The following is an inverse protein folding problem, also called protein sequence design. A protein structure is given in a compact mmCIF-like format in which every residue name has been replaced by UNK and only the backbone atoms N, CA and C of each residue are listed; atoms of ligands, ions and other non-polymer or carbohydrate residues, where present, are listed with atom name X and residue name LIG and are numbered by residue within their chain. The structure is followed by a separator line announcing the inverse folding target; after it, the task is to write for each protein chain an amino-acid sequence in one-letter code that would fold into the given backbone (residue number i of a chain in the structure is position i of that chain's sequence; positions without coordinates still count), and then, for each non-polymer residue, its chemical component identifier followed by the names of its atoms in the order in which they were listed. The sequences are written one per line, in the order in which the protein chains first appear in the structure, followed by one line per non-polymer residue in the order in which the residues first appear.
data_IF_149121981396
#
_entry.id   IF_149121981396
#
_cell.length_a   1.000
_cell.length_b   1.000
_cell.length_c   1.000
_cell.angle_alpha   90.00
_cell.angle_beta   90.00
_cell.angle_gamma   90.00
#
_symmetry.space_group_name_H-M   'P 1'
#
loop_
_entity.id
_entity.type
_entity.pdbx_description
1 polymer ?
#
# COMPACT_ATOMS: atom_id res chain seq x y z
N UNK A 1 -24.93 -26.85 -4.62
CA UNK A 1 -23.99 -26.57 -5.72
C UNK A 1 -23.01 -25.55 -5.31
N UNK A 2 -21.74 -25.73 -5.55
CA UNK A 2 -20.32 -24.86 -5.27
C UNK A 2 -20.56 -24.12 -6.97
N UNK A 3 -20.67 -23.15 -6.83
CA UNK A 3 -20.31 -22.08 -8.02
C UNK A 3 -19.14 -22.16 -8.75
N UNK A 4 -19.29 -23.01 -9.79
CA UNK A 4 -17.52 -23.32 -10.35
C UNK A 4 -16.87 -21.43 -11.28
N UNK A 5 -15.48 -21.24 -10.13
CA UNK A 5 -15.57 -20.02 -10.10
C UNK A 5 -14.01 -20.03 -11.34
N UNK A 6 -14.72 -20.61 -12.36
CA UNK A 6 -14.11 -20.90 -13.99
C UNK A 6 -14.22 -19.07 -14.39
N UNK A 7 -13.04 -18.46 -14.09
CA UNK A 7 -12.82 -17.26 -15.06
C UNK A 7 -13.38 -15.99 -15.71
N UNK A 8 -13.48 -15.15 -13.89
CA UNK A 8 -14.00 -13.76 -13.82
C UNK A 8 -12.88 -13.52 -14.91
N UNK A 9 -12.82 -12.00 -15.18
CA UNK A 9 -11.37 -12.03 -16.39
C UNK A 9 -10.50 -10.83 -15.05
N UNK A 10 -11.02 -10.84 -13.50
CA UNK A 10 -10.35 -9.79 -13.06
C UNK A 10 -10.66 -10.68 -11.43
N UNK A 11 -9.96 -11.95 -11.80
CA UNK A 11 -10.14 -11.93 -9.62
C UNK A 11 -9.01 -11.38 -9.47
N UNK A 12 -9.36 -11.36 -7.90
CA UNK A 12 -8.38 -10.50 -7.02
C UNK A 12 -7.05 -11.09 -7.22
N UNK A 13 -7.33 -12.71 -7.32
CA UNK A 13 -5.97 -13.60 -7.26
C UNK A 13 -4.63 -13.20 -8.55
N UNK A 14 -6.01 -12.82 -9.38
CA UNK A 14 -5.32 -12.39 -10.55
C UNK A 14 -4.20 -10.81 -10.37
N UNK A 15 -5.47 -9.97 -9.84
CA UNK A 15 -4.78 -9.16 -9.66
C UNK A 15 -3.31 -8.83 -8.51
N UNK A 16 -3.58 -9.48 -7.24
CA UNK A 16 -1.96 -10.10 -6.39
C UNK A 16 -1.23 -10.66 -7.76
N UNK A 17 -1.41 -11.38 -7.98
CA UNK A 17 0.07 -11.85 -9.18
C UNK A 17 0.43 -10.87 -9.92
N UNK A 18 -0.82 -10.09 -10.49
CA UNK A 18 -0.17 -8.72 -11.29
C UNK A 18 0.73 -7.91 -10.53
N UNK A 19 0.79 -7.66 -9.48
CA UNK A 19 1.02 -6.61 -8.49
C UNK A 19 2.49 -6.85 -8.26
N UNK A 20 2.71 -8.52 -8.17
CA UNK A 20 4.17 -9.29 -8.11
C UNK A 20 4.89 -9.26 -9.18
N UNK A 21 4.01 -9.31 -10.05
CA UNK A 21 4.89 -9.62 -12.00
C UNK A 21 5.09 -7.56 -11.58
N UNK A 22 4.25 -6.80 -11.71
CA UNK A 22 5.06 -5.38 -11.36
C UNK A 22 6.16 -5.00 -10.61
N UNK A 23 6.42 -5.81 -9.32
CA UNK A 23 7.33 -5.40 -8.55
C UNK A 23 8.67 -5.60 -9.16
N UNK A 24 8.59 -7.34 -9.46
CA UNK A 24 9.56 -7.73 -9.89
C UNK A 24 10.45 -6.89 -11.52
N UNK A 25 9.51 -6.50 -12.10
CA UNK A 25 9.66 -5.58 -13.00
C UNK A 25 10.52 -4.29 -12.81
N UNK A 26 9.60 -3.67 -11.59
CA UNK A 26 10.12 -2.49 -11.29
C UNK A 26 11.19 -2.63 -10.26
N UNK A 27 11.94 -3.69 -10.12
CA UNK A 27 13.47 -4.04 -9.43
C UNK A 27 14.20 -3.60 -10.00
N UNK A 28 14.25 -4.29 -11.63
CA UNK A 28 14.68 -4.44 -12.81
C UNK A 28 14.59 -3.16 -13.32
N UNK A 29 14.05 -2.44 -13.39
CA UNK A 29 14.09 -0.86 -13.79
C UNK A 29 14.70 0.13 -13.07
N UNK A 30 14.77 0.15 -11.61
CA UNK A 30 15.40 0.44 -10.48
C UNK A 30 17.45 0.04 -10.52
N UNK A 31 17.68 -0.78 -10.83
CA UNK A 31 19.16 -1.69 -11.21
C UNK A 31 19.04 -0.34 -12.64
N UNK A 32 18.27 -0.69 -13.29
CA UNK A 32 18.95 0.08 -14.79
C UNK A 32 18.89 1.42 -15.03
N UNK A 33 18.56 2.34 -13.95
CA UNK A 33 18.05 3.33 -13.51
C UNK A 33 19.50 4.19 -13.31
N UNK A 34 20.51 5.14 -14.58
CA UNK A 34 21.18 5.32 -14.62
C UNK A 34 21.20 6.95 -13.24
N UNK A 35 22.88 6.81 -12.82
CA UNK A 35 22.83 7.77 -11.46
C UNK A 35 22.08 8.77 -12.18
N UNK A 36 22.38 10.00 -12.84
CA UNK A 36 21.70 11.07 -13.41
C UNK A 36 20.46 10.85 -13.42
N UNK A 37 19.62 9.85 -14.22
CA UNK A 37 18.01 9.63 -13.73
C UNK A 37 17.44 9.92 -12.06
N UNK A 38 18.30 8.91 -11.55
CA UNK A 38 18.14 9.00 -9.96
C UNK A 38 17.97 9.77 -9.16
N UNK A 39 19.23 10.69 -10.16
CA UNK A 39 19.25 12.42 -9.39
C UNK A 39 18.15 13.39 -9.39
N UNK A 40 17.95 13.13 -10.52
CA UNK A 40 16.84 14.26 -11.28
C UNK A 40 15.66 13.19 -10.35
N UNK A 41 15.17 12.46 -10.16
CA UNK A 41 13.73 12.08 -9.53
C UNK A 41 14.24 12.71 -7.67
N UNK A 42 15.56 12.74 -7.15
CA UNK A 42 15.46 13.28 -5.89
C UNK A 42 15.80 14.68 -5.41
N UNK A 43 16.16 15.40 -6.85
CA UNK A 43 16.02 16.58 -7.12
C UNK A 43 14.47 17.27 -7.08
N UNK A 44 14.00 16.26 -7.96
CA UNK A 44 12.36 17.12 -8.56
C UNK A 44 11.67 16.61 -6.89
N UNK A 45 11.67 15.38 -5.61
CA UNK A 45 11.12 15.19 -4.69
C UNK A 45 11.39 16.19 -3.37
N UNK A 46 12.81 16.37 -3.92
CA UNK A 46 13.25 17.70 -2.70
C UNK A 46 12.62 19.42 -3.14
N UNK A 47 12.61 19.20 -4.22
CA UNK A 47 11.67 20.28 -4.27
C UNK A 47 10.12 20.48 -4.20
N UNK A 48 9.40 19.23 -4.65
CA UNK A 48 8.36 19.17 -4.02
C UNK A 48 7.95 19.30 -2.37
N UNK A 49 9.18 19.04 -1.94
CA UNK A 49 9.57 18.74 0.07
C UNK A 49 9.60 20.55 0.44
N UNK A 50 10.16 21.06 -0.49
CA UNK A 50 10.50 22.40 0.07
C UNK A 50 9.48 23.71 -0.81
N UNK A 51 8.22 22.99 -1.11
CA UNK A 51 7.54 24.06 -1.79
C UNK A 51 6.82 24.45 0.18
N UNK A 52 6.58 25.49 -0.22
CA UNK A 52 5.88 26.48 1.07
C UNK A 52 4.78 26.25 0.69
N UNK A 53 3.31 25.99 2.28
CA UNK A 53 2.05 25.72 2.03
C UNK A 53 1.66 26.82 1.06
N UNK A 54 1.06 26.46 0.43
CA UNK A 54 0.37 27.32 -0.34
C UNK A 54 -0.92 28.62 -0.03
N UNK A 55 -1.19 27.74 1.12
CA UNK A 55 -2.56 28.64 2.22
C UNK A 55 -2.67 28.00 3.37
N UNK A 56 -2.82 28.15 4.83
CA UNK A 56 -3.40 28.28 5.61
C UNK A 56 -3.62 26.97 6.23
N UNK A 57 -4.38 26.42 5.12
CA UNK A 57 -5.50 25.16 5.15
C UNK A 57 -4.23 23.83 4.88
N UNK A 58 -2.96 24.09 4.52
CA UNK A 58 -2.26 23.34 4.18
C UNK A 58 -0.90 23.00 5.74
N UNK A 59 -0.85 24.36 6.31
CA UNK A 59 -0.03 24.25 7.29
C UNK A 59 -0.20 23.83 8.55
N UNK A 60 -1.97 24.12 8.58
CA UNK A 60 -2.91 24.17 9.89
C UNK A 60 -2.94 21.88 9.97
N UNK A 61 -2.84 21.50 8.23
CA UNK A 61 -3.10 19.96 8.32
C UNK A 61 -1.77 19.19 8.33
N UNK A 62 -0.77 19.85 8.19
CA UNK A 62 0.51 19.48 8.63
C UNK A 62 0.94 19.35 10.05
N UNK A 63 0.94 20.23 10.29
CA UNK A 63 1.01 21.09 11.66
C UNK A 63 -0.35 19.49 12.91
N UNK A 64 -1.09 19.76 12.02
CA UNK A 64 -2.37 18.58 13.15
C UNK A 64 -1.97 17.10 12.98
N UNK A 65 -1.14 16.82 11.77
CA UNK A 65 -0.76 15.50 11.69
C UNK A 65 0.75 14.95 12.69
N UNK A 66 1.20 15.88 13.26
CA UNK A 66 2.37 15.87 13.89
C UNK A 66 1.73 15.79 15.65
N UNK A 67 0.80 16.74 15.41
CA UNK A 67 0.01 16.90 16.89
C UNK A 67 -0.78 14.78 17.23
N UNK A 68 -1.66 14.75 15.88
CA UNK A 68 -2.32 13.52 16.04
C UNK A 68 -1.78 12.33 16.36
N UNK A 69 -0.43 11.84 15.25
CA UNK A 69 0.79 11.11 15.64
C UNK A 69 1.34 11.09 16.30
N UNK A 70 1.30 12.23 17.39
CA UNK A 70 2.09 12.81 18.50
C UNK A 70 3.69 12.58 18.38
N UNK A 71 3.92 12.76 17.50
CA UNK A 71 5.48 13.09 16.88
C UNK A 71 6.13 14.42 16.71
N UNK A 72 5.39 15.24 17.43
CA UNK A 72 5.40 16.83 17.29
C UNK A 72 6.58 17.03 16.17
N UNK A 73 7.11 16.86 14.94
CA UNK A 73 8.26 16.95 14.34
C UNK A 73 8.58 17.73 12.85
N UNK A 74 8.06 19.48 13.76
CA UNK A 74 7.28 20.48 13.19
C UNK A 74 8.22 20.82 11.66
N UNK A 75 9.47 20.69 11.83
CA UNK A 75 10.29 20.24 10.45
C UNK A 75 11.11 19.15 9.62
N UNK A 76 9.96 18.48 10.22
CA UNK A 76 10.52 16.88 9.59
C UNK A 76 10.60 17.25 7.92
N UNK A 77 10.12 18.04 6.78
CA UNK A 77 10.98 18.52 5.85
C UNK A 77 11.88 18.74 5.78
N UNK A 78 12.52 19.34 6.35
CA UNK A 78 14.10 19.82 6.78
C UNK A 78 14.81 18.50 6.92
N UNK A 79 14.67 17.69 7.58
CA UNK A 79 15.09 16.79 8.10
C UNK A 79 15.17 15.75 6.40
N UNK A 80 13.34 15.68 5.95
CA UNK A 80 13.32 14.49 5.08
C UNK A 80 14.83 14.86 3.76
N UNK A 81 14.47 16.42 3.97
CA UNK A 81 15.83 16.79 2.77
C UNK A 81 16.74 16.58 2.59
N UNK A 82 17.40 16.68 4.17
CA UNK A 82 18.37 15.87 4.13
C UNK A 82 18.75 14.68 3.91
N UNK A 83 17.94 14.22 4.32
CA UNK A 83 18.49 12.47 4.01
C UNK A 83 17.82 12.14 3.30
N UNK A 84 17.42 13.03 2.06
CA UNK A 84 17.28 12.68 0.26
C UNK A 84 18.71 13.23 -0.29
N UNK A 85 19.01 14.42 0.15
CA UNK A 85 20.00 14.67 -0.29
C UNK A 85 21.39 13.41 -0.45
N UNK A 86 21.22 12.78 1.11
CA UNK A 86 22.49 11.75 1.16
C UNK A 86 22.45 10.55 0.77
N UNK A 87 20.74 10.35 0.42
CA UNK A 87 20.34 9.08 -0.56
C UNK A 87 20.93 8.83 -1.84
N UNK A 88 21.65 7.37 -1.62
CA UNK A 88 22.13 6.84 -2.71
C UNK A 88 21.39 6.11 -4.01
N UNK A 89 21.38 5.56 -4.83
CA UNK A 89 21.00 4.89 -5.85
C UNK A 89 20.95 3.27 -5.05
N UNK A 90 22.32 3.24 -4.78
CA UNK A 90 22.54 1.48 -3.94
C UNK A 90 21.82 1.71 -2.67
N UNK A 91 21.48 2.51 -2.06
CA UNK A 91 20.56 2.53 -0.71
C UNK A 91 18.94 2.37 -1.19
N UNK A 92 18.78 2.81 -2.38
CA UNK A 92 17.24 2.67 -2.38
C UNK A 92 16.97 1.19 -3.31
N UNK A 93 17.91 0.85 -4.07
CA UNK A 93 17.73 -0.35 -4.92
C UNK A 93 17.95 -2.00 -3.38
N UNK A 94 19.26 -1.56 -2.65
CA UNK A 94 18.89 -2.15 -1.03
C UNK A 94 17.58 -2.19 -0.31
N UNK A 95 16.95 -0.61 -0.44
CA UNK A 95 16.15 -0.92 0.44
C UNK A 95 14.67 -2.02 0.10
N UNK A 96 14.90 -1.87 -0.83
CA UNK A 96 13.57 -2.38 -1.95
C UNK A 96 13.79 -4.02 -1.92
N UNK A 97 15.19 -4.25 -2.19
CA UNK A 97 15.30 -6.01 -2.02
C UNK A 97 15.27 -6.23 -1.02
N UNK A 98 14.91 -5.56 0.63
CA UNK A 98 15.04 -6.03 1.63
C UNK A 98 13.37 -5.82 1.93
N UNK A 99 12.96 -5.55 1.42
CA UNK A 99 11.48 -4.77 1.29
C UNK A 99 10.81 -5.99 0.86
N UNK A 100 11.44 -6.45 -0.47
CA UNK A 100 10.63 -7.69 -1.50
C UNK A 100 11.33 -8.89 -0.39
N UNK A 101 11.80 -9.20 0.33
CA UNK A 101 12.75 -10.13 0.99
C UNK A 101 11.65 -11.18 1.22
N UNK A 102 12.29 -12.38 2.15
CA UNK A 102 11.48 -13.23 2.59
C UNK A 102 10.74 -12.82 3.55
N UNK A 103 11.59 -11.79 4.52
CA UNK A 103 11.32 -11.20 5.85
C UNK A 103 10.10 -10.10 5.51
N UNK A 104 9.79 -10.02 4.36
CA UNK A 104 8.29 -9.25 3.68
C UNK A 104 7.10 -9.29 4.64
N UNK A 105 6.68 -7.99 5.46
CA UNK A 105 5.41 -8.04 5.88
C UNK A 105 4.20 -8.04 4.93
N UNK A 106 3.74 -8.66 4.13
CA UNK A 106 2.43 -8.31 3.24
C UNK A 106 0.96 -8.79 3.71
N UNK A 107 0.14 -7.57 3.81
CA UNK A 107 -1.14 -8.57 4.05
C UNK A 107 -2.24 -8.13 2.88
N UNK A 108 -2.81 -8.58 2.36
CA UNK A 108 -3.50 -8.80 1.06
C UNK A 108 -5.24 -8.57 1.61
N UNK A 109 -5.69 -7.78 1.37
CA UNK A 109 -7.56 -8.00 1.08
C UNK A 109 -8.11 -8.16 0.20
N UNK A 110 -8.58 -9.18 0.32
CA UNK A 110 -9.70 -9.50 -1.19
C UNK A 110 -11.43 -9.29 -0.84
N UNK A 111 -12.06 -8.43 -1.92
CA UNK A 111 -13.56 -7.87 -1.68
C UNK A 111 -13.43 -8.37 -2.81
N UNK A 112 -14.51 -9.43 -3.07
CA UNK A 112 -15.43 -9.89 -4.08
C UNK A 112 -16.85 -9.64 -4.23
N UNK A 113 -17.12 -8.98 -5.24
CA UNK A 113 -18.47 -8.42 -5.53
C UNK A 113 -19.41 -9.79 -5.93
N UNK A 114 -20.80 -10.19 -5.48
CA UNK A 114 -21.54 -11.07 -6.00
C UNK A 114 -22.92 -10.33 -6.79
N UNK A 115 -22.78 -10.87 -8.16
CA UNK A 115 -24.24 -9.91 -8.46
C UNK A 115 -24.53 -10.51 -10.18
N UNK A 116 -25.90 -10.79 -10.14
CA UNK A 116 -26.41 -10.72 -11.26
C UNK A 116 -25.72 -9.60 -12.87
N UNK A 117 -24.70 -8.65 -12.28
CA UNK A 117 -24.65 -7.38 -13.55
C UNK A 117 -23.11 -8.07 -13.09
N UNK A 118 -22.49 -9.02 -13.69
CA UNK A 118 -21.07 -8.89 -14.14
C UNK A 118 -20.88 -8.86 -15.60
N UNK A 119 -21.71 -8.27 -16.32
CA UNK A 119 -22.20 -8.28 -17.52
C UNK A 119 -22.73 -6.92 -17.61
N UNK A 120 -21.97 -5.71 -18.23
CA UNK A 120 -21.94 -4.50 -18.79
C UNK A 120 -23.51 -4.05 -19.13
N UNK A 121 -24.73 -4.38 -18.53
CA UNK A 121 -26.32 -4.10 -18.47
C UNK A 121 -26.36 -2.58 -17.15
N UNK A 122 -26.43 -1.61 -17.74
CA UNK A 122 -27.27 -0.51 -16.93
C UNK A 122 -28.53 -1.27 -16.51
N UNK A 123 -28.35 -0.85 -15.17
CA UNK A 123 -28.95 -1.11 -14.36
C UNK A 123 -29.18 -0.18 -13.01
N UNK A 124 -30.26 0.44 -13.48
CA UNK A 124 -31.09 1.53 -12.77
C UNK A 124 -31.17 1.10 -10.91
N UNK A 125 -30.55 1.81 -10.33
CA UNK A 125 -30.42 2.43 -9.00
C UNK A 125 -31.33 1.23 -8.02
N UNK A 126 -30.89 0.83 -7.72
CA UNK A 126 -31.71 0.04 -6.95
C UNK A 126 -31.23 0.22 -4.84
N UNK A 127 -31.59 1.04 -4.58
CA UNK A 127 -31.86 1.15 -2.80
C UNK A 127 -31.06 1.07 -1.91
N UNK A 128 -30.62 2.48 -1.60
CA UNK A 128 -29.67 3.05 -0.69
C UNK A 128 -30.66 2.42 1.08
N UNK A 129 -30.55 1.00 1.30
CA UNK A 129 -31.40 0.29 2.31
C UNK A 129 -30.82 -0.73 2.56
N UNK A 130 -30.19 -1.71 1.74
CA UNK A 130 -29.84 -2.87 2.27
C UNK A 130 -28.49 -3.08 3.07
N UNK A 131 -28.32 -3.54 4.38
CA UNK A 131 -27.01 -3.49 5.08
C UNK A 131 -26.22 -5.39 4.42
N UNK A 132 -25.35 -4.19 3.40
CA UNK A 132 -24.07 -5.29 2.90
C UNK A 132 -23.77 -6.20 3.85
N UNK A 133 -23.77 -7.44 3.68
CA UNK A 133 -23.53 -8.78 4.38
C UNK A 133 -21.80 -8.89 3.95
N UNK A 134 -21.03 -8.55 4.67
CA UNK A 134 -19.20 -9.25 3.73
C UNK A 134 -19.74 -10.77 5.14
N UNK A 135 -19.27 -11.83 3.90
CA UNK A 135 -19.30 -13.44 4.07
C UNK A 135 -17.25 -13.42 3.71
N UNK A 136 -16.73 -14.36 4.65
CA UNK A 136 -15.53 -14.69 4.13
C UNK A 136 -15.63 -15.84 3.33
N UNK A 137 -14.81 -15.98 1.71
CA UNK A 137 -14.65 -16.45 1.24
C UNK A 137 -13.83 -17.74 1.66
N UNK A 138 -14.02 -18.84 1.71
CA UNK A 138 -12.78 -19.87 1.12
C UNK A 138 -11.64 -20.09 0.62
N UNK A 139 -9.87 -20.04 1.19
CA UNK A 139 -9.09 -20.16 0.17
C UNK A 139 -9.43 -20.48 -1.19
N UNK A 140 -8.83 -20.05 -2.60
CA UNK A 140 -8.71 -20.97 -3.58
C UNK A 140 -7.35 -20.97 -4.11
N UNK A 141 -6.97 -22.12 -4.92
CA UNK A 141 -6.07 -23.08 -5.46
C UNK A 141 -4.89 -22.53 -5.47
N UNK A 142 -4.93 -21.73 -5.97
CA UNK A 142 -4.02 -20.12 -6.21
C UNK A 142 -3.25 -19.50 -4.93
N UNK A 143 -3.94 -19.58 -3.93
CA UNK A 143 -3.95 -19.49 -2.36
C UNK A 143 -2.62 -20.09 -1.57
N UNK A 144 -3.10 -21.58 -1.91
CA UNK A 144 -2.03 -22.26 -0.96
C UNK A 144 -1.44 -22.27 0.03
N UNK A 145 -0.39 -21.56 -0.42
CA UNK A 145 0.94 -20.88 0.76
C UNK A 145 0.65 -20.21 1.41
N UNK A 146 -1.01 -19.01 1.23
CA UNK A 146 -0.43 -17.70 2.18
C UNK A 146 -1.62 -18.26 3.52
N UNK A 147 -1.42 -17.58 4.48
CA UNK A 147 -2.34 -17.68 5.79
C UNK A 147 -3.76 -17.18 6.03
N UNK A 148 -4.60 -18.06 5.70
CA UNK A 148 -5.82 -16.96 5.49
C UNK A 148 -6.47 -16.88 6.84
N UNK A 149 -6.97 -15.27 6.92
CA UNK A 149 -7.75 -14.80 8.02
C UNK A 149 -8.97 -15.08 8.59
N UNK A 150 -9.41 -15.63 8.91
CA UNK A 150 -11.09 -15.88 9.31
C UNK A 150 -11.44 -15.25 10.35
N UNK A 151 -10.03 -15.10 11.54
CA UNK A 151 -11.06 -14.04 12.78
C UNK A 151 -9.79 -13.13 12.67
N UNK A 152 -9.87 -12.01 12.56
CA UNK A 152 -9.44 -10.92 12.98
C UNK A 152 -8.55 -10.67 14.30
N UNK A 153 -9.70 -11.09 15.41
CA UNK A 153 -9.13 -10.67 16.68
C UNK A 153 -8.70 -11.48 16.92
N UNK A 154 -8.40 -12.97 16.20
CA UNK A 154 -7.49 -14.00 16.79
C UNK A 154 -6.27 -13.45 16.01
N UNK A 155 -6.32 -13.36 14.86
CA UNK A 155 -4.85 -12.28 13.82
C UNK A 155 -4.32 -11.47 14.70
N UNK A 156 -4.63 -10.86 15.26
CA UNK A 156 -4.05 -8.99 15.84
C UNK A 156 -3.18 -9.41 17.35
N UNK A 157 -4.35 -10.52 18.13
CA UNK A 157 -3.86 -10.96 19.21
C UNK A 157 -2.66 -12.10 19.23
N UNK A 158 -2.30 -12.14 17.68
CA UNK A 158 -0.89 -13.15 17.34
C UNK A 158 0.55 -12.13 17.24
N UNK A 159 -0.18 -10.83 16.96
CA UNK A 159 0.93 -9.49 16.34
C UNK A 159 1.84 -9.23 17.15
N UNK A 160 2.86 -8.83 17.37
CA UNK A 160 3.82 -8.49 18.21
C UNK A 160 3.64 -6.34 17.38
N UNK A 161 2.84 -5.78 18.64
CA UNK A 161 2.77 -4.53 18.63
C UNK A 161 4.55 -3.79 18.08
N UNK A 162 4.34 -3.03 17.58
CA UNK A 162 5.19 -1.87 17.04
C UNK A 162 5.28 -0.83 18.24
N UNK A 163 6.31 -0.53 18.87
CA UNK A 163 6.83 0.31 20.19
C UNK A 163 5.85 1.89 19.55
N UNK A 164 5.17 2.53 20.85
CA UNK A 164 4.63 3.87 20.40
C UNK A 164 5.86 4.56 20.50
N UNK A 165 6.16 5.80 19.32
CA UNK A 165 7.07 6.22 19.02
C UNK A 165 7.14 7.27 20.36
N UNK A 166 8.22 7.27 21.06
CA UNK A 166 7.94 7.91 22.89
C UNK A 166 8.78 8.86 21.90
N UNK A 167 8.62 10.53 22.35
CA UNK A 167 9.39 11.68 22.36
C UNK A 167 10.26 11.46 23.63
N UNK A 168 10.81 11.74 23.11
CA UNK A 168 12.33 12.12 24.50
C UNK A 168 12.69 13.77 24.77
#
# INVERSE_FOLDING_TARGET
MVPNISLIPFSSELVDKKIEEFLLYFEGKMRLLTEKAFRTQVSALIHIKECEDSYLGEEVDRNWNEIMSQQYLFDRLAHEVEALQSLTKSDLVGWFQVHRGKERKALSIHVVGFGKQEGDSDVQQSLLGEIYQLTFLPPSSYMKNTTYIRDIRNFTLMLNLLPYHKIK
#
